data_IF_883959687591
#
_entry.id   IF_883959687591
#
_cell.length_a   1.000
_cell.length_b   1.000
_cell.length_c   1.000
_cell.angle_alpha   90.00
_cell.angle_beta   90.00
_cell.angle_gamma   90.00
#
_symmetry.space_group_name_H-M   'P 1'
#
loop_
_entity.id
_entity.type
_entity.pdbx_description
1 polymer ?
#
# COMPACT_ATOMS: atom_id res chain seq x y z
N UNK A 1 -3.24 -30.49 -11.42
CA UNK A 1 -3.27 -29.18 -10.95
C UNK A 1 -4.30 -28.90 -9.83
N UNK A 2 -3.49 -28.76 -8.43
CA UNK A 2 -4.21 -29.09 -7.59
C UNK A 2 -5.51 -27.71 -7.35
N UNK A 3 -6.46 -27.98 -6.65
CA UNK A 3 -7.60 -26.65 -6.72
C UNK A 3 -7.29 -25.58 -6.12
N UNK A 4 -6.05 -25.48 -5.47
CA UNK A 4 -5.60 -24.15 -4.80
C UNK A 4 -4.84 -23.32 -6.16
N UNK A 5 -4.06 -24.08 -7.02
CA UNK A 5 -3.54 -22.89 -7.98
C UNK A 5 -4.41 -22.44 -8.92
N UNK A 6 -5.19 -22.69 -9.25
CA UNK A 6 -6.29 -22.08 -10.52
C UNK A 6 -6.68 -20.89 -9.67
N UNK A 7 -7.27 -20.67 -8.57
CA UNK A 7 -7.68 -19.12 -8.29
C UNK A 7 -6.62 -18.12 -8.67
N UNK A 8 -5.48 -18.29 -7.83
CA UNK A 8 -4.07 -17.48 -8.22
C UNK A 8 -3.81 -16.95 -9.41
N UNK A 9 -4.01 -17.96 -10.29
CA UNK A 9 -3.74 -18.15 -11.78
C UNK A 9 -5.06 -16.90 -12.34
N UNK A 10 -6.16 -17.62 -11.89
CA UNK A 10 -7.25 -15.89 -12.41
C UNK A 10 -7.18 -14.86 -11.98
N UNK A 11 -6.72 -14.92 -10.57
CA UNK A 11 -6.65 -13.76 -10.18
C UNK A 11 -5.11 -12.49 -10.68
N UNK A 12 -4.21 -13.43 -11.38
CA UNK A 12 -3.05 -12.99 -11.96
C UNK A 12 -3.45 -12.35 -13.18
N UNK A 13 -4.35 -13.27 -14.20
CA UNK A 13 -4.48 -12.71 -15.15
C UNK A 13 -5.86 -12.00 -15.25
N UNK A 14 -6.73 -11.73 -14.09
CA UNK A 14 -7.46 -10.25 -13.54
C UNK A 14 -6.65 -9.04 -13.77
N UNK A 15 -5.35 -9.41 -13.07
CA UNK A 15 -4.60 -8.51 -12.52
C UNK A 15 -4.25 -7.57 -13.88
N UNK A 16 -3.17 -8.69 -14.72
CA UNK A 16 -2.36 -8.21 -16.11
C UNK A 16 -3.43 -7.71 -17.02
N UNK A 17 -4.65 -8.11 -17.07
CA UNK A 17 -5.69 -7.45 -18.25
C UNK A 17 -6.31 -6.86 -18.21
N UNK A 18 -6.82 -5.90 -16.64
CA UNK A 18 -6.88 -4.57 -16.04
C UNK A 18 -6.02 -3.81 -16.31
N UNK A 19 -4.77 -4.09 -16.12
CA UNK A 19 -3.71 -3.14 -15.86
C UNK A 19 -3.34 -2.99 -18.01
N UNK A 20 -3.48 -4.36 -18.39
CA UNK A 20 -3.38 -3.73 -20.26
C UNK A 20 -4.19 -3.01 -20.72
N UNK A 21 -5.12 -3.19 -19.98
CA UNK A 21 -6.45 -1.98 -20.56
C UNK A 21 -6.37 -0.93 -19.91
N UNK A 22 -5.64 -0.59 -18.58
CA UNK A 22 -5.61 1.19 -18.26
C UNK A 22 -4.75 1.65 -19.32
N UNK A 23 -3.64 0.48 -19.33
CA UNK A 23 -2.51 1.51 -20.09
C UNK A 23 -3.16 1.50 -21.25
N UNK A 24 -3.69 0.83 -22.45
CA UNK A 24 -4.06 0.92 -24.02
C UNK A 24 -4.87 2.24 -23.61
N UNK A 25 -5.99 2.49 -22.67
CA UNK A 25 -6.88 3.63 -22.24
C UNK A 25 -6.25 4.94 -22.08
N UNK A 26 -4.94 4.95 -21.41
CA UNK A 26 -4.26 5.68 -21.30
C UNK A 26 -3.12 6.33 -22.61
N UNK A 27 -2.68 5.30 -23.25
CA UNK A 27 -1.99 5.61 -24.67
C UNK A 27 -2.70 6.33 -25.78
N UNK A 28 -3.90 6.31 -25.62
CA UNK A 28 -4.93 7.01 -26.50
C UNK A 28 -4.87 8.30 -26.56
N UNK A 29 -4.85 9.04 -27.84
CA UNK A 29 -4.45 10.47 -27.48
C UNK A 29 -5.79 11.39 -27.30
N UNK A 30 -6.64 10.79 -27.20
CA UNK A 30 -8.21 11.65 -26.53
C UNK A 30 -8.14 11.48 -24.78
N UNK A 31 -7.15 10.75 -24.11
CA UNK A 31 -7.26 11.01 -22.47
C UNK A 31 -5.64 11.81 -21.96
N UNK A 32 -5.08 12.14 -23.04
CA UNK A 32 -3.64 12.73 -22.78
C UNK A 32 -3.59 14.30 -23.40
N UNK A 33 -2.72 15.38 -22.71
CA UNK A 33 -2.91 16.47 -23.36
C UNK A 33 -1.65 16.42 -23.99
N UNK A 34 -0.65 15.15 -23.49
CA UNK A 34 0.82 15.28 -24.79
C UNK A 34 0.78 13.73 -25.20
N UNK A 35 1.52 13.89 -26.07
CA UNK A 35 1.81 12.31 -26.54
C UNK A 35 2.12 11.08 -25.39
N UNK A 36 2.21 10.30 -25.50
CA UNK A 36 2.78 9.46 -23.99
C UNK A 36 3.15 7.78 -24.40
N UNK A 37 4.46 7.25 -24.33
CA UNK A 37 4.91 6.00 -24.66
C UNK A 37 4.11 5.57 -24.21
N UNK A 38 3.68 4.20 -24.44
CA UNK A 38 2.91 3.03 -23.93
C UNK A 38 3.75 2.12 -22.83
N UNK A 39 5.18 2.24 -22.77
CA UNK A 39 5.80 1.55 -21.62
C UNK A 39 5.10 2.79 -20.32
N UNK A 40 5.31 3.89 -20.57
CA UNK A 40 4.72 4.84 -19.24
C UNK A 40 3.31 4.87 -18.88
N UNK A 41 2.35 4.90 -19.68
CA UNK A 41 1.16 4.47 -19.63
C UNK A 41 1.45 3.20 -19.21
N UNK A 42 1.77 2.01 -19.56
CA UNK A 42 1.89 0.99 -18.69
C UNK A 42 2.11 1.05 -17.52
N UNK A 43 3.10 1.73 -16.87
CA UNK A 43 3.57 2.23 -15.44
C UNK A 43 2.75 2.71 -14.74
N UNK A 44 1.94 3.55 -15.22
CA UNK A 44 0.95 4.66 -14.31
C UNK A 44 -0.11 3.61 -14.20
N UNK A 45 -0.85 2.90 -15.52
CA UNK A 45 -2.13 1.79 -15.21
C UNK A 45 -1.35 0.76 -13.74
N UNK A 46 -0.25 0.36 -14.31
CA UNK A 46 0.35 -0.58 -13.14
C UNK A 46 0.25 -0.03 -11.57
N UNK A 47 1.18 1.47 -11.94
CA UNK A 47 1.29 1.76 -10.58
C UNK A 47 -0.75 2.52 -9.82
N UNK A 48 -0.73 2.63 -10.61
CA UNK A 48 -2.48 2.99 -10.29
C UNK A 48 -3.39 2.09 -9.61
N UNK A 49 -3.34 0.97 -10.55
CA UNK A 49 -4.11 -0.41 -9.93
C UNK A 49 -3.45 -1.01 -8.79
N UNK A 50 -2.03 -0.64 -8.75
CA UNK A 50 -1.46 -1.65 -7.81
C UNK A 50 -1.76 -0.56 -5.84
N UNK A 51 -1.89 0.67 -6.73
CA UNK A 51 -2.25 1.90 -5.42
C UNK A 51 -0.79 2.24 -4.99
N UNK A 52 0.17 2.40 -5.98
CA UNK A 52 1.69 2.69 -5.28
C UNK A 52 2.14 4.42 -5.50
N UNK A 53 1.34 5.08 -6.47
CA UNK A 53 1.48 6.17 -6.44
C UNK A 53 3.20 6.76 -7.53
N UNK A 54 4.23 6.27 -7.73
CA UNK A 54 4.95 6.35 -9.00
C UNK A 54 4.65 6.45 -9.95
N UNK A 55 5.69 7.63 -10.50
CA UNK A 55 4.82 7.88 -12.01
C UNK A 55 6.09 8.86 -12.66
N UNK A 56 6.25 8.28 -14.21
CA UNK A 56 7.35 8.63 -14.81
C UNK A 56 7.35 10.10 -15.08
N UNK A 57 5.86 10.44 -15.55
CA UNK A 57 5.36 12.07 -15.86
C UNK A 57 4.49 12.35 -14.63
N UNK A 58 4.44 13.99 -14.64
CA UNK A 58 3.25 14.90 -13.88
C UNK A 58 2.43 14.43 -14.59
N UNK A 59 1.12 13.90 -13.85
CA UNK A 59 -0.37 14.02 -13.90
C UNK A 59 -0.81 14.75 -14.22
N UNK A 60 -0.64 16.21 -13.27
CA UNK A 60 -1.51 16.96 -14.30
C UNK A 60 -1.15 18.24 -15.53
N UNK A 61 -0.16 18.18 -16.53
CA UNK A 61 0.64 17.93 -17.40
C UNK A 61 0.02 17.37 -18.31
N UNK A 62 0.29 16.20 -18.18
CA UNK A 62 0.49 14.92 -19.23
C UNK A 62 -1.19 14.69 -19.49
N UNK A 63 -1.63 14.45 -18.54
CA UNK A 63 -3.29 13.88 -19.23
C UNK A 63 -4.63 14.84 -18.70
N UNK A 64 -5.58 14.84 -19.62
CA UNK A 64 -7.00 15.70 -19.80
C UNK A 64 -7.59 14.57 -18.55
N UNK A 65 -9.16 15.24 -17.89
CA UNK A 65 -10.15 14.82 -17.30
C UNK A 65 -10.20 13.70 -17.58
N UNK A 66 -10.29 12.95 -18.78
CA UNK A 66 -10.81 11.73 -19.01
C UNK A 66 -9.42 11.01 -18.78
N UNK A 67 -8.60 10.79 -18.58
CA UNK A 67 -6.83 10.58 -18.27
C UNK A 67 -7.16 10.46 -16.65
N UNK A 68 -7.36 11.51 -16.17
CA UNK A 68 -7.38 11.05 -14.90
C UNK A 68 -8.23 10.63 -14.27
N UNK A 69 -9.95 10.23 -14.80
CA UNK A 69 -11.11 9.73 -14.29
C UNK A 69 -10.51 8.35 -14.64
N UNK A 70 -9.48 8.11 -15.53
CA UNK A 70 -8.94 6.31 -15.70
C UNK A 70 -7.92 5.66 -14.74
N UNK A 71 -7.16 6.88 -14.50
CA UNK A 71 -6.31 7.11 -13.19
C UNK A 71 -7.10 6.48 -11.90
N UNK A 72 -8.41 7.27 -12.11
CA UNK A 72 -9.08 7.29 -10.81
C UNK A 72 -10.07 5.76 -10.27
N UNK A 73 -10.41 5.74 -11.54
CA UNK A 73 -11.29 4.08 -11.53
C UNK A 73 -9.96 2.66 -11.58
N UNK A 74 -8.70 3.29 -11.93
CA UNK A 74 -7.78 2.23 -11.83
C UNK A 74 -7.52 1.72 -9.89
N UNK A 75 -7.00 3.15 -9.36
CA UNK A 75 -7.32 3.11 -8.24
C UNK A 75 -8.06 2.64 -7.11
N UNK A 76 -9.07 3.18 -7.56
CA UNK A 76 -10.56 2.59 -6.90
C UNK A 76 -10.47 1.04 -6.91
N UNK A 77 -10.50 0.30 -8.12
CA UNK A 77 -10.08 -1.22 -8.44
C UNK A 77 -9.32 -1.72 -7.78
N UNK A 78 -8.21 -0.90 -7.70
CA UNK A 78 -6.95 -1.63 -7.49
C UNK A 78 -7.22 -1.24 -5.50
N UNK A 79 -7.47 -0.89 -5.05
CA UNK A 79 -7.59 -0.32 -3.87
C UNK A 79 -8.52 -1.12 -3.02
N UNK A 80 -10.31 -1.71 -3.37
CA UNK A 80 -10.84 -2.41 -3.26
C UNK A 80 -10.68 -3.66 -3.26
N UNK A 81 -9.72 -4.17 -4.59
CA UNK A 81 -9.32 -5.56 -4.61
C UNK A 81 -10.22 -6.06 -5.92
N UNK A 82 -9.60 -6.44 -7.07
CA UNK A 82 -10.01 -6.39 -8.22
C UNK A 82 -11.39 -7.79 -7.90
N UNK A 83 -10.89 -8.97 -7.31
CA UNK A 83 -11.33 -10.09 -6.78
C UNK A 83 -13.12 -9.20 -6.17
N UNK A 84 -13.27 -8.41 -5.19
CA UNK A 84 -14.21 -7.29 -4.49
C UNK A 84 -15.22 -7.09 -5.30
N UNK A 85 -14.50 -5.86 -6.46
CA UNK A 85 -15.28 -5.07 -7.66
C UNK A 85 -15.66 -6.53 -8.22
N UNK A 86 -15.40 -7.22 -8.47
CA UNK A 86 -16.06 -8.51 -9.61
C UNK A 86 -17.14 -9.40 -8.93
N UNK A 87 -17.12 -9.36 -7.70
CA UNK A 87 -18.10 -9.83 -7.04
C UNK A 87 -19.51 -8.30 -6.53
N UNK A 88 -19.11 -7.63 -6.16
CA UNK A 88 -19.48 -6.17 -6.21
C UNK A 88 -20.68 -6.19 -7.45
N UNK A 89 -19.94 -6.44 -8.54
CA UNK A 89 -20.70 -6.29 -9.80
C UNK A 89 -22.11 -7.54 -10.15
N UNK A 90 -21.58 -8.87 -9.57
CA UNK A 90 -22.24 -9.54 -9.04
C UNK A 90 -23.43 -9.44 -8.07
N UNK A 91 -22.84 -9.38 -7.19
CA UNK A 91 -23.95 -9.07 -6.22
C UNK A 91 -25.13 -7.93 -6.91
N UNK A 92 -24.59 -6.56 -7.05
CA UNK A 92 -25.44 -5.42 -8.08
C UNK A 92 -26.10 -6.24 -8.84
N UNK A 93 -25.86 -6.65 -10.06
CA UNK A 93 -26.96 -7.39 -10.66
C UNK A 93 -27.75 -8.64 -10.22
N UNK A 94 -27.53 -8.83 -8.88
CA UNK A 94 -28.28 -9.96 -8.34
C UNK A 94 -28.44 -11.58 -8.62
N UNK A 95 -27.19 -11.27 -9.31
CA UNK A 95 -26.87 -13.21 -9.53
C UNK A 95 -25.99 -13.85 -8.12
N UNK A 96 -26.47 -14.94 -8.49
CA UNK A 96 -25.53 -15.64 -7.29
C UNK A 96 -24.42 -15.77 -7.44
N UNK A 97 -23.59 -15.82 -5.96
CA UNK A 97 -22.08 -15.75 -5.85
C UNK A 97 -21.84 -17.86 -5.63
N UNK A 98 -21.45 -18.29 -6.65
CA UNK A 98 -21.02 -19.54 -6.43
C UNK A 98 -19.74 -19.61 -5.15
N UNK A 99 -19.85 -21.10 -4.86
CA UNK A 99 -18.84 -21.38 -3.43
C UNK A 99 -17.60 -20.96 -4.39
N UNK A 100 -17.47 -21.33 -5.81
CA UNK A 100 -16.31 -21.00 -6.04
C UNK A 100 -15.38 -19.53 -6.25
N UNK A 101 -16.42 -18.56 -6.35
CA UNK A 101 -16.08 -16.97 -6.34
C UNK A 101 -15.96 -16.66 -4.68
N UNK A 102 -16.52 -17.59 -3.78
CA UNK A 102 -16.48 -17.21 -2.25
C UNK A 102 -14.66 -17.81 -2.02
N UNK A 103 -14.83 -19.22 -2.78
CA UNK A 103 -13.26 -19.11 -2.36
C UNK A 103 -11.80 -18.43 -2.58
N UNK A 104 -12.07 -18.24 -3.94
CA UNK A 104 -11.68 -17.21 -4.45
C UNK A 104 -11.27 -16.05 -3.05
N UNK A 105 -12.30 -15.56 -2.62
CA UNK A 105 -11.83 -14.42 -1.79
C UNK A 105 -11.24 -14.87 -0.48
N UNK A 106 -11.55 -16.02 -0.05
CA UNK A 106 -11.10 -16.64 1.13
C UNK A 106 -8.94 -17.25 1.01
N UNK A 107 -8.68 -17.11 -0.47
CA UNK A 107 -7.74 -17.28 -0.97
C UNK A 107 -6.56 -16.16 -1.23
N UNK A 108 -7.56 -15.33 -1.95
CA UNK A 108 -7.37 -14.12 -1.52
C UNK A 108 -6.75 -12.76 -0.40
N UNK A 109 -8.05 -13.21 0.68
CA UNK A 109 -8.31 -12.38 1.59
C UNK A 109 -7.45 -13.12 2.68
N UNK A 110 -6.89 -14.33 2.51
CA UNK A 110 -6.09 -15.50 3.53
C UNK A 110 -7.06 -15.68 4.70
N UNK A 111 -8.73 -15.71 4.98
CA UNK A 111 -9.25 -15.95 5.44
C UNK A 111 -10.05 -17.68 5.53
N UNK A 112 -9.63 -18.23 7.16
CA UNK A 112 -10.29 -19.25 7.17
C UNK A 112 -11.91 -20.03 6.47
N UNK A 113 -13.50 -19.53 6.79
CA UNK A 113 -14.12 -19.64 6.56
C UNK A 113 -14.95 -18.71 5.36
N UNK A 114 -16.14 -19.28 4.53
CA UNK A 114 -16.33 -18.79 3.83
C UNK A 114 -18.01 -18.06 4.03
N UNK A 115 -18.28 -18.32 5.81
CA UNK A 115 -19.66 -17.19 5.75
C UNK A 115 -19.12 -15.94 5.61
N UNK A 116 -20.30 -15.53 5.59
CA UNK A 116 -20.54 -13.55 6.28
C UNK A 116 -19.26 -13.16 4.90
N UNK A 117 -19.10 -13.67 3.75
CA UNK A 117 -18.04 -12.97 2.96
C UNK A 117 -18.89 -12.14 2.13
N UNK A 118 -20.55 -12.05 1.59
CA UNK A 118 -20.80 -11.06 0.88
C UNK A 118 -21.05 -10.32 2.06
N UNK A 119 -21.34 -10.20 3.14
CA UNK A 119 -21.70 -8.89 4.16
C UNK A 119 -21.12 -8.47 4.38
N UNK A 120 -19.47 -8.99 4.57
CA UNK A 120 -17.86 -8.15 4.47
C UNK A 120 -17.82 -7.46 3.18
N UNK A 121 -18.14 -7.80 1.95
CA UNK A 121 -17.87 -7.09 0.73
C UNK A 121 -18.62 -6.00 0.66
N UNK A 122 -19.64 -6.06 1.05
CA UNK A 122 -21.17 -4.87 1.35
C UNK A 122 -20.93 -3.60 2.39
N UNK A 123 -20.28 -3.98 3.16
CA UNK A 123 -19.59 -3.21 4.28
C UNK A 123 -18.35 -2.67 3.88
N UNK A 124 -17.71 -3.39 3.40
CA UNK A 124 -16.41 -2.92 2.74
C UNK A 124 -16.28 -1.23 1.74
N UNK A 125 -17.44 -1.75 1.02
CA UNK A 125 -17.41 -1.22 -0.49
C UNK A 125 -18.68 0.35 0.64
N UNK A 126 -19.81 0.46 1.43
CA UNK A 126 -20.14 1.20 1.74
C UNK A 126 -19.02 2.26 2.88
N UNK A 127 -18.13 1.80 3.78
CA UNK A 127 -16.83 2.28 3.81
C UNK A 127 -16.45 2.84 3.47
N UNK A 128 -15.85 2.29 1.91
CA UNK A 128 -15.01 2.94 1.30
C UNK A 128 -15.97 4.39 1.15
N UNK A 129 -17.27 4.36 0.00
CA UNK A 129 -17.99 5.42 -0.14
C UNK A 129 -18.36 6.24 0.85
N UNK A 130 -18.64 6.40 1.97
CA UNK A 130 -18.90 6.95 3.13
C UNK A 130 -17.64 7.68 3.29
N UNK A 131 -16.32 6.94 3.58
CA UNK A 131 -15.28 7.74 4.00
C UNK A 131 -14.27 8.22 3.06
N UNK A 132 -14.96 8.31 1.75
CA UNK A 132 -13.81 8.85 0.69
C UNK A 132 -14.83 10.43 0.34
N UNK A 133 -16.36 10.02 0.60
CA UNK A 133 -17.43 11.11 0.63
C UNK A 133 -16.72 12.03 1.59
N UNK A 134 -17.04 12.09 2.75
CA UNK A 134 -16.41 12.45 3.88
C UNK A 134 -14.99 13.52 3.83
N UNK A 135 -14.13 12.57 3.06
CA UNK A 135 -12.97 13.55 2.74
C UNK A 135 -13.34 14.32 1.85
N UNK A 136 -13.68 14.29 0.77
CA UNK A 136 -14.05 15.04 -0.29
C UNK A 136 -15.11 16.18 0.25
N UNK A 137 -16.10 16.16 1.05
CA UNK A 137 -16.59 17.38 1.47
C UNK A 137 -15.38 17.86 2.28
N UNK A 138 -14.47 17.58 3.67
CA UNK A 138 -13.71 18.39 4.01
C UNK A 138 -12.80 18.76 2.85
N UNK A 139 -12.01 18.26 2.37
CA UNK A 139 -11.40 18.76 1.04
C UNK A 139 -11.72 20.21 0.04
N UNK A 140 -12.93 20.13 -0.16
CA UNK A 140 -13.86 21.24 -0.80
C UNK A 140 -13.69 22.33 -0.08
N UNK A 141 -13.92 22.33 1.34
CA UNK A 141 -13.51 23.41 1.85
C UNK A 141 -12.32 24.32 1.84
N UNK A 142 -11.03 23.72 1.12
CA UNK A 142 -9.88 24.28 0.96
C UNK A 142 -9.71 24.39 -0.43
N UNK A 143 -10.36 23.43 -1.46
CA UNK A 143 -10.27 23.70 -2.98
C UNK A 143 -11.36 24.37 -3.65
N UNK A 144 -12.30 24.50 -3.19
CA UNK A 144 -13.28 24.93 -3.83
C UNK A 144 -12.65 26.64 -4.01
N UNK A 145 -12.60 26.90 -2.50
CA UNK A 145 -12.26 28.36 -2.87
C UNK A 145 -10.85 28.83 -3.48
N UNK A 146 -9.83 28.46 -3.94
CA UNK A 146 -8.56 28.71 -4.88
C UNK A 146 -9.00 27.67 -6.48
N UNK A 147 -9.96 27.01 -6.86
CA UNK A 147 -9.89 26.52 -7.90
C UNK A 147 -11.52 26.87 -8.68
N UNK A 148 -12.72 27.07 -7.77
CA UNK A 148 -13.95 27.55 -8.27
C UNK A 148 -14.46 25.63 -8.06
N UNK A 149 -15.78 26.29 -7.81
CA UNK A 149 -16.79 24.74 -7.58
C UNK A 149 -16.26 22.94 -8.69
N UNK A 150 -16.23 23.64 -10.04
CA UNK A 150 -15.72 22.53 -11.09
C UNK A 150 -14.89 22.14 -10.84
N UNK A 151 -13.57 22.58 -11.02
CA UNK A 151 -12.46 22.04 -10.74
C UNK A 151 -11.87 21.66 -9.35
N UNK A 152 -12.11 22.57 -8.24
CA UNK A 152 -12.34 22.26 -7.10
C UNK A 152 -13.07 21.12 -6.64
N UNK A 153 -14.67 20.61 -6.67
CA UNK A 153 -14.86 19.58 -6.50
C UNK A 153 -14.29 18.34 -7.01
N UNK A 154 -13.80 18.19 -8.31
CA UNK A 154 -12.79 17.28 -9.48
C UNK A 154 -11.55 17.04 -8.32
N UNK A 155 -10.93 17.79 -8.01
CA UNK A 155 -9.23 17.74 -7.13
C UNK A 155 -10.07 17.46 -5.93
N UNK A 156 -11.06 17.47 -5.13
CA UNK A 156 -11.63 17.03 -3.86
C UNK A 156 -11.69 15.40 -3.77
N UNK A 157 -12.52 15.06 -4.82
CA UNK A 157 -12.77 13.99 -5.10
C UNK A 157 -11.83 13.17 -5.31
N UNK A 158 -10.78 13.13 -6.29
CA UNK A 158 -9.99 12.72 -6.99
C UNK A 158 -8.79 12.25 -5.85
N UNK A 159 -8.18 13.79 -5.07
CA UNK A 159 -7.62 13.33 -3.45
C UNK A 159 -7.97 12.49 -3.20
N UNK A 160 -9.17 12.49 -2.44
CA UNK A 160 -10.07 11.82 -1.36
C UNK A 160 -10.01 9.88 -1.93
N UNK A 161 -10.28 10.06 -3.03
CA UNK A 161 -10.52 8.51 -3.20
C UNK A 161 -8.90 7.89 -3.32
N UNK A 162 -7.77 9.28 -3.78
CA UNK A 162 -6.34 8.34 -3.79
C UNK A 162 -5.81 8.84 -2.41
N UNK A 163 -6.39 9.36 -1.55
CA UNK A 163 -5.75 9.03 -0.53
C UNK A 163 -6.34 7.70 0.61
N UNK A 164 -7.89 7.82 0.40
CA UNK A 164 -8.49 6.60 1.26
C UNK A 164 -7.42 5.25 0.77
N UNK A 165 -7.70 5.25 -0.86
CA UNK A 165 -6.73 3.44 -1.38
C UNK A 165 -5.78 4.24 -1.33
N UNK A 166 -5.10 4.58 -0.44
CA UNK A 166 -3.41 4.75 -0.26
C UNK A 166 -3.10 4.78 -1.54
N UNK A 167 -3.18 5.29 -2.51
CA UNK A 167 -2.51 5.31 -4.42
C UNK A 167 -1.50 6.55 -4.31
N UNK A 168 -1.73 7.67 -3.53
CA UNK A 168 -0.30 8.96 -3.86
C UNK A 168 -0.31 9.42 -4.87
N UNK A 169 -1.43 9.70 -5.68
CA UNK A 169 -1.50 10.37 -7.12
C UNK A 169 -2.15 11.68 -7.04
N UNK A 170 -1.59 12.41 -6.97
CA UNK A 170 -2.06 13.71 -6.87
C UNK A 170 -2.32 14.75 -8.53
N UNK A 171 -3.23 15.46 -8.34
CA UNK A 171 -3.60 16.32 -9.78
C UNK A 171 -2.74 17.77 -9.43
N UNK A 172 -1.67 17.47 -8.94
CA UNK A 172 -0.93 18.83 -8.78
C UNK A 172 0.48 18.90 -9.33
N UNK A 173 1.28 19.83 -9.49
CA UNK A 173 2.15 19.60 -10.28
C UNK A 173 3.36 19.62 -9.15
N UNK A 174 3.48 19.78 -7.39
CA UNK A 174 4.31 19.32 -6.86
C UNK A 174 3.43 18.57 -5.93
N UNK A 175 2.96 17.74 -5.97
CA UNK A 175 2.51 16.87 -5.15
C UNK A 175 1.41 17.27 -4.25
N UNK A 176 1.91 17.68 -2.24
CA UNK A 176 1.08 18.06 -1.80
C UNK A 176 2.19 19.42 -1.45
N UNK A 177 3.14 20.03 -1.64
CA UNK A 177 4.03 20.44 -1.66
C UNK A 177 3.23 22.12 -1.20
N UNK A 178 2.54 22.43 -2.10
CA UNK A 178 1.95 23.49 -1.98
C UNK A 178 0.63 23.80 -0.84
N UNK A 179 0.38 22.71 -0.69
CA UNK A 179 -0.53 22.69 0.62
C UNK A 179 -0.03 22.03 1.78
N UNK A 180 1.34 22.79 2.45
CA UNK A 180 2.15 22.19 3.64
C UNK A 180 1.69 22.81 4.72
N UNK A 181 1.54 24.05 4.50
CA UNK A 181 1.07 24.89 5.48
C UNK A 181 -1.02 25.22 5.58
N UNK A 182 -1.64 24.25 5.10
CA UNK A 182 -2.79 24.36 4.84
C UNK A 182 -3.51 23.17 5.53
N UNK A 183 -4.12 23.09 6.96
CA UNK A 183 -3.86 22.28 7.94
C UNK A 183 -5.17 21.26 7.51
N UNK A 184 -6.28 22.06 6.75
CA UNK A 184 -7.47 20.78 6.38
C UNK A 184 -7.02 19.86 5.62
N UNK A 185 -6.24 20.29 4.55
CA UNK A 185 -5.51 19.24 3.35
C UNK A 185 -5.03 18.49 4.48
N UNK A 186 -3.89 18.66 4.96
CA UNK A 186 -3.03 17.43 5.81
C UNK A 186 -3.35 16.63 6.49
N UNK A 187 -4.41 17.08 7.45
CA UNK A 187 -5.22 16.39 8.62
C UNK A 187 -6.09 15.45 7.69
N UNK A 188 -7.30 15.92 6.89
CA UNK A 188 -8.03 15.12 5.83
C UNK A 188 -7.68 14.20 5.42
N UNK A 189 -5.87 14.40 4.67
CA UNK A 189 -5.57 13.30 4.11
C UNK A 189 -4.68 11.93 5.14
N UNK A 190 -4.29 12.92 6.15
CA UNK A 190 -3.72 11.85 6.99
C UNK A 190 -4.91 10.60 7.38
N UNK A 191 -5.83 11.53 7.90
CA UNK A 191 -7.24 10.59 8.47
C UNK A 191 -7.76 9.72 7.57
N UNK A 192 -7.68 10.12 6.43
CA UNK A 192 -7.99 9.34 4.84
C UNK A 192 -7.34 8.12 4.91
N UNK A 193 -6.10 8.20 4.74
CA UNK A 193 -4.81 7.13 4.61
C UNK A 193 -4.85 6.35 5.94
N UNK A 194 -4.98 6.59 6.95
CA UNK A 194 -4.78 5.67 8.34
C UNK A 194 -6.46 5.35 8.42
N UNK A 195 -6.95 5.45 7.84
CA UNK A 195 -8.41 4.73 7.96
C UNK A 195 -8.34 3.64 6.36
N UNK A 196 -7.82 3.92 5.72
CA UNK A 196 -7.98 3.37 4.53
C UNK A 196 -6.53 1.95 4.34
N UNK A 197 -5.52 2.33 5.97
CA UNK A 197 -4.96 1.32 5.93
C UNK A 197 -4.94 0.18 7.33
N UNK A 198 -5.55 0.60 7.97
CA UNK A 198 -6.07 -0.04 9.14
C UNK A 198 -6.27 -1.61 8.46
N UNK A 199 -7.12 -1.33 7.76
CA UNK A 199 -8.02 -2.53 7.04
C UNK A 199 -9.77 -2.82 8.15
N UNK A 200 -10.34 -3.16 6.78
CA UNK A 200 -11.66 -3.48 6.84
C UNK A 200 -12.23 -4.28 7.99
N UNK A 201 -11.51 -5.24 8.54
CA UNK A 201 -11.43 -6.05 9.80
C UNK A 201 -11.56 -5.28 10.96
N UNK A 202 -10.62 -4.77 11.10
CA UNK A 202 -10.16 -3.62 12.06
C UNK A 202 -11.76 -2.78 12.65
N UNK A 203 -11.99 -2.18 11.50
CA UNK A 203 -13.43 -1.08 11.74
C UNK A 203 -14.11 -1.62 11.64
N UNK A 204 -14.86 -2.58 11.24
CA UNK A 204 -16.03 -3.67 11.60
C UNK A 204 -16.13 -4.53 13.02
N UNK A 205 -14.84 -4.79 13.79
CA UNK A 205 -14.77 -5.14 14.67
C UNK A 205 -14.65 -3.92 16.02
N UNK A 206 -14.13 -2.41 15.42
CA UNK A 206 -14.46 -1.48 16.90
C UNK A 206 -15.85 -0.81 16.35
N UNK A 207 -16.23 -1.03 15.42
CA UNK A 207 -18.14 -0.79 15.41
C UNK A 207 -18.96 -1.53 16.38
N UNK A 208 -18.72 -2.76 15.80
CA UNK A 208 -19.33 -4.19 16.66
C UNK A 208 -19.08 -3.68 18.61
N UNK A 209 -17.78 -3.46 18.49
CA UNK A 209 -17.42 -3.68 20.16
C UNK A 209 -17.88 -2.33 20.75
N UNK A 210 -18.48 -2.75 21.97
CA UNK A 210 -18.57 -1.52 22.85
C UNK A 210 -17.65 -0.67 23.54
N UNK A 211 -16.67 -1.75 23.54
CA UNK A 211 -15.69 -1.20 24.38
C UNK A 211 -13.76 -1.72 23.66
N UNK A 212 -13.08 -0.50 24.15
CA UNK A 212 -11.87 -1.27 23.15
C UNK A 212 -11.36 -2.71 23.87
N UNK A 213 -11.20 -2.90 25.51
CA UNK A 213 -10.84 -4.25 25.87
C UNK A 213 -11.35 -5.18 25.21
N UNK A 214 -12.79 -5.31 24.39
CA UNK A 214 -12.94 -6.91 23.57
C UNK A 214 -12.40 -6.39 22.47
N UNK A 215 -12.07 -6.19 21.68
CA UNK A 215 -11.87 -5.79 20.73
C UNK A 215 -10.72 -7.23 20.22
N UNK A 216 -10.51 -8.17 18.88
CA UNK A 216 -10.04 -9.00 18.77
C UNK A 216 -8.45 -9.14 19.12
N UNK A 217 -7.73 -10.15 19.34
CA UNK A 217 -6.28 -10.01 19.00
C UNK A 217 -5.88 -9.06 18.00
N UNK A 218 -6.00 -9.12 16.77
CA UNK A 218 -5.73 -8.70 15.05
C UNK A 218 -6.19 -7.44 15.29
N UNK A 219 -7.08 -6.72 15.53
CA UNK A 219 -7.50 -5.77 15.92
C UNK A 219 -6.25 -4.73 16.76
N UNK A 220 -6.13 -5.45 17.91
CA UNK A 220 -5.06 -4.54 18.74
C UNK A 220 -3.94 -4.90 18.15
N UNK A 221 -3.15 -5.64 17.49
CA UNK A 221 -1.99 -5.78 17.20
C UNK A 221 -2.41 -4.39 16.25
N UNK A 222 -3.03 -4.51 15.28
CA UNK A 222 -3.06 -3.42 14.15
C UNK A 222 -3.14 -2.34 14.53
N UNK A 223 -4.27 -2.01 15.78
CA UNK A 223 -4.29 -0.34 16.35
C UNK A 223 -2.68 -0.08 17.18
N UNK A 224 -2.25 -1.02 18.08
CA UNK A 224 -1.46 -0.52 18.73
C UNK A 224 0.30 -0.75 17.88
N UNK A 225 0.13 -1.06 17.05
CA UNK A 225 1.60 -1.07 16.77
C UNK A 225 1.49 0.04 15.10
N UNK A 226 0.58 0.03 14.78
CA UNK A 226 -0.19 1.77 13.83
C UNK A 226 0.42 2.62 14.52
N UNK A 227 -0.13 2.85 15.85
CA UNK A 227 -0.25 4.17 16.58
C UNK A 227 1.39 4.23 16.82
N UNK A 228 2.20 3.52 17.21
CA UNK A 228 3.54 3.25 17.82
C UNK A 228 4.11 3.55 16.52
N UNK A 229 4.08 3.04 15.43
CA UNK A 229 4.99 3.17 14.38
C UNK A 229 4.96 4.59 13.59
N UNK A 230 3.34 5.66 13.71
CA UNK A 230 3.39 6.60 13.28
C UNK A 230 3.98 7.51 14.39
N UNK A 231 3.95 7.44 15.51
CA UNK A 231 4.34 8.32 16.88
C UNK A 231 5.69 8.49 16.75
N UNK A 232 6.36 7.34 16.80
CA UNK A 232 8.16 6.88 16.59
C UNK A 232 8.45 7.75 15.14
N UNK A 233 7.52 7.55 13.95
CA UNK A 233 8.10 8.11 12.69
C UNK A 233 8.04 9.70 12.38
N UNK A 234 6.83 10.59 13.54
CA UNK A 234 6.83 11.86 13.56
C UNK A 234 7.67 12.35 14.49
N UNK A 235 8.17 11.77 15.29
CA UNK A 235 9.37 12.51 16.04
C UNK A 235 10.30 12.03 15.40
N UNK A 236 10.86 11.06 15.29
CA UNK A 236 12.09 11.22 14.14
C UNK A 236 12.21 11.61 12.86
N UNK A 237 11.00 12.34 12.26
CA UNK A 237 11.06 13.19 10.73
C UNK A 237 11.24 14.27 11.70
N UNK A 238 10.42 14.70 12.53
CA UNK A 238 10.69 15.77 13.13
C UNK A 238 12.20 16.40 13.84
N UNK A 239 12.85 15.77 14.47
CA UNK A 239 14.21 15.42 14.68
C UNK A 239 15.11 15.34 14.08
N UNK A 240 15.01 15.04 13.04
CA UNK A 240 16.18 14.91 12.08
C UNK A 240 16.17 15.87 10.55
N UNK A 241 14.37 16.72 10.62
CA UNK A 241 13.85 17.39 9.54
C UNK A 241 13.99 18.85 9.70
N UNK A 242 13.97 19.20 11.21
CA UNK A 242 13.01 20.65 11.44
C UNK A 242 14.29 21.52 11.31
N UNK A 243 15.74 21.33 11.08
CA UNK A 243 16.78 22.18 10.27
C UNK A 243 17.03 22.12 8.73
N UNK A 244 16.56 21.13 8.32
CA UNK A 244 17.07 21.48 7.01
C UNK A 244 15.55 21.19 6.25
N UNK A 245 14.91 20.65 5.53
CA UNK A 245 13.41 20.31 4.62
C UNK A 245 12.63 21.41 5.22
N UNK A 246 12.25 21.64 6.37
CA UNK A 246 11.20 21.76 7.63
C UNK A 246 11.99 23.63 7.91
N UNK A 247 12.70 24.07 7.94
CA UNK A 247 14.00 25.12 8.15
C UNK A 247 12.83 26.60 8.00
N UNK A 248 11.73 27.05 7.06
CA UNK A 248 11.20 27.99 6.87
C UNK A 248 10.13 28.11 7.37
N UNK A 249 9.56 26.54 7.88
CA UNK A 249 8.18 26.25 8.62
C UNK A 249 7.80 27.00 10.08
N UNK A 250 6.90 27.10 10.27
CA UNK A 250 6.35 27.07 11.70
C UNK A 250 6.11 25.93 12.44
N UNK A 251 5.62 26.16 13.99
CA UNK A 251 6.17 25.26 14.50
C UNK A 251 5.28 24.01 14.37
N UNK A 252 3.90 24.96 14.52
CA UNK A 252 2.79 24.13 14.13
C UNK A 252 2.64 23.30 12.68
N UNK A 253 3.50 24.04 11.61
CA UNK A 253 3.97 23.24 10.69
C UNK A 253 4.29 22.21 10.17
N UNK A 254 5.36 22.27 11.42
CA UNK A 254 6.65 21.12 11.26
C UNK A 254 6.38 20.19 11.83
N UNK A 255 5.17 19.79 12.98
CA UNK A 255 4.53 19.16 13.99
C UNK A 255 3.56 18.44 13.08
N UNK A 256 2.56 19.14 12.21
CA UNK A 256 1.80 18.88 11.07
C UNK A 256 2.51 18.52 10.04
N UNK A 257 3.49 18.30 9.14
CA UNK A 257 3.88 17.84 8.08
C UNK A 257 4.90 16.47 8.55
N UNK A 258 5.62 16.50 9.92
CA UNK A 258 6.09 15.92 10.62
C UNK A 258 5.55 13.97 10.62
N UNK A 259 4.13 14.80 11.39
CA UNK A 259 2.96 13.74 11.22
C UNK A 259 2.31 13.15 10.04
N UNK A 260 2.37 14.08 9.00
CA UNK A 260 2.18 13.84 7.51
C UNK A 260 2.77 12.83 7.18
N UNK A 261 4.11 13.22 6.78
CA UNK A 261 5.41 11.99 6.42
C UNK A 261 5.44 11.34 7.22
N UNK A 262 5.35 10.57 8.66
CA UNK A 262 5.43 9.40 8.96
C UNK A 262 3.86 8.62 8.49
N UNK A 263 2.79 9.22 8.16
CA UNK A 263 1.64 8.37 7.80
C UNK A 263 1.56 8.06 6.46
N UNK A 264 1.92 9.01 5.48
CA UNK A 264 2.38 8.90 4.17
C UNK A 264 3.35 7.17 3.87
N UNK A 265 4.20 7.42 4.92
CA UNK A 265 5.04 6.06 4.60
C UNK A 265 4.20 4.97 4.95
N UNK A 266 2.86 4.76 4.94
CA UNK A 266 2.17 3.29 5.22
C UNK A 266 1.43 3.60 4.36
N UNK A 267 2.14 3.37 2.73
CA UNK A 267 1.61 2.70 1.90
C UNK A 267 0.79 4.12 1.02
N UNK A 268 0.88 5.41 1.36
CA UNK A 268 0.54 6.39 0.69
C UNK A 268 0.60 7.08 0.03
N UNK A 269 2.12 7.49 -0.10
CA UNK A 269 3.09 8.29 -1.59
C UNK A 269 2.56 9.65 -1.48
N UNK A 270 1.93 10.65 -0.49
CA UNK A 270 1.79 12.06 -0.66
C UNK A 270 2.82 12.10 -0.24
N UNK A 271 3.44 13.25 -0.91
CA UNK A 271 4.63 14.26 0.01
C UNK A 271 4.07 16.04 0.15
N UNK A 272 4.12 16.30 1.61
CA UNK A 272 4.47 17.55 1.77
C UNK A 272 5.29 18.50 1.71
N UNK A 273 6.61 17.64 1.60
CA UNK A 273 7.93 18.68 1.39
C UNK A 273 8.42 17.49 0.83
N UNK A 274 9.54 18.26 -0.01
CA UNK A 274 10.61 17.51 -1.03
C UNK A 274 11.63 16.61 -0.65
N UNK A 275 11.07 15.44 -1.01
CA UNK A 275 11.74 14.19 -0.49
C UNK A 275 13.13 13.80 -1.07
N UNK A 276 12.95 14.70 -2.11
CA UNK A 276 14.60 14.63 -2.58
C UNK A 276 15.80 15.20 -2.54
N UNK A 277 15.54 16.40 -1.73
CA UNK A 277 15.89 17.04 -0.46
C UNK A 277 16.69 16.66 1.24
N UNK A 278 15.70 15.15 1.49
CA UNK A 278 15.76 15.10 2.86
C UNK A 278 17.33 14.97 3.01
N UNK A 279 17.63 14.46 4.23
CA UNK A 279 18.98 13.83 4.53
C UNK A 279 19.21 12.40 4.44
N UNK A 280 19.98 11.88 4.04
CA UNK A 280 20.25 10.89 4.08
C UNK A 280 20.03 9.31 5.10
N UNK A 281 20.00 10.43 6.57
CA UNK A 281 19.78 9.15 7.59
C UNK A 281 18.25 9.17 7.32
N UNK A 282 17.39 10.78 7.51
CA UNK A 282 15.64 10.50 6.79
C UNK A 282 15.31 9.36 6.06
N UNK A 283 16.12 9.39 4.67
CA UNK A 283 15.79 8.35 3.88
C UNK A 283 15.61 7.24 4.05
N UNK A 284 16.90 6.96 4.93
CA UNK A 284 16.98 5.40 5.39
C UNK A 284 15.69 5.07 6.78
N UNK A 285 15.44 6.33 7.66
CA UNK A 285 14.59 6.10 8.60
C UNK A 285 12.81 5.92 8.11
N UNK A 286 12.53 6.45 6.65
CA UNK A 286 11.56 6.40 6.34
C UNK A 286 11.71 5.01 5.14
N UNK A 287 12.47 4.26 4.81
CA UNK A 287 12.91 3.03 3.88
C UNK A 287 12.47 2.08 4.58
N UNK A 288 12.75 2.14 6.15
CA UNK A 288 12.11 1.22 7.11
C UNK A 288 10.73 1.40 7.66
N UNK A 289 10.36 2.51 7.36
CA UNK A 289 8.76 2.49 7.63
C UNK A 289 8.34 1.97 6.53
N UNK A 290 8.52 2.49 5.47
CA UNK A 290 7.88 2.04 3.62
C UNK A 290 8.01 0.28 3.61
N UNK A 291 8.94 0.25 4.21
CA UNK A 291 9.23 -1.81 4.52
C UNK A 291 7.82 -2.40 4.96
N UNK A 292 7.63 -1.75 6.12
CA UNK A 292 6.32 -2.07 6.86
C UNK A 292 5.17 -1.46 6.33
N UNK A 293 4.14 -1.88 5.82
CA UNK A 293 2.88 -1.48 5.13
C UNK A 293 1.56 -1.81 5.73
N UNK A 294 0.70 -1.45 5.13
CA UNK A 294 -0.30 -1.52 6.58
C UNK A 294 -1.10 -2.21 6.97
N UNK A 295 -2.40 -2.81 7.35
CA UNK A 295 -3.14 -4.31 7.77
C UNK A 295 -3.11 -4.62 6.64
N UNK A 296 -3.49 -6.04 7.27
CA UNK A 296 -4.43 -7.04 6.22
C UNK A 296 -5.59 -6.89 6.21
N UNK A 297 -6.54 -6.80 4.64
CA UNK A 297 -7.64 -6.94 4.47
C UNK A 297 -7.83 -4.96 3.90
N UNK A 298 -6.61 -4.23 4.03
CA UNK A 298 -6.31 -3.11 3.85
C UNK A 298 -6.23 -2.39 2.02
N UNK A 299 -6.21 -0.85 1.79
CA UNK A 299 -5.78 -0.58 0.22
C UNK A 299 -4.30 -0.82 0.28
N UNK A 300 -3.65 -1.05 1.41
CA UNK A 300 -2.53 -0.99 1.42
C UNK A 300 -1.40 -2.61 0.70
N UNK A 301 -0.32 -1.88 0.27
CA UNK A 301 0.46 -3.55 -0.32
C UNK A 301 1.60 -3.80 0.75
N UNK A 302 2.93 -4.36 0.60
CA UNK A 302 3.82 -4.27 1.40
C UNK A 302 3.92 -5.51 2.06
N UNK A 303 4.72 -5.25 3.43
CA UNK A 303 5.01 -6.88 4.49
C UNK A 303 3.53 -6.28 4.95
N UNK A 304 2.59 -6.89 5.71
CA UNK A 304 1.75 -6.95 6.84
C UNK A 304 2.15 -6.08 7.94
N UNK A 305 1.26 -5.24 8.46
CA UNK A 305 2.11 -4.36 9.90
C UNK A 305 1.84 -5.77 11.06
N UNK A 306 0.97 -6.81 11.17
CA UNK A 306 0.25 -7.80 11.75
C UNK A 306 2.16 -8.99 11.44
N UNK A 307 2.55 -9.13 10.24
CA UNK A 307 3.51 -9.85 9.73
C UNK A 307 4.87 -9.29 10.78
N UNK A 308 5.54 -8.21 10.53
CA UNK A 308 6.07 -7.70 11.28
C UNK A 308 6.00 -7.27 13.29
N UNK A 309 4.65 -7.10 13.79
CA UNK A 309 4.14 -6.84 14.78
C UNK A 309 4.34 -8.81 15.79
N UNK A 310 4.34 -9.56 14.84
CA UNK A 310 4.10 -10.92 14.83
C UNK A 310 5.74 -11.40 15.37
N UNK A 311 6.27 -11.07 14.04
CA UNK A 311 8.12 -11.53 13.98
C UNK A 311 9.08 -10.56 15.44
N UNK A 312 8.34 -9.32 15.63
CA UNK A 312 9.09 -8.62 16.56
C UNK A 312 8.69 -9.04 18.35
N UNK A 313 7.47 -9.35 18.55
CA UNK A 313 7.00 -10.40 19.70
C UNK A 313 7.82 -11.34 19.97
N UNK A 314 7.92 -12.04 18.88
CA UNK A 314 8.64 -13.77 18.74
C UNK A 314 10.14 -13.19 19.34
N UNK A 315 10.82 -12.20 18.50
CA UNK A 315 12.33 -12.06 19.05
C UNK A 315 12.10 -11.26 20.90
N UNK A 316 10.99 -11.06 21.10
CA UNK A 316 11.22 -10.15 22.45
C UNK A 316 10.91 -11.25 23.31
N UNK A 317 9.88 -12.39 23.01
CA UNK A 317 9.69 -13.04 23.69
C UNK A 317 11.15 -14.11 24.02
N UNK A 318 11.92 -14.27 22.43
CA UNK A 318 13.05 -15.21 22.79
C UNK A 318 13.93 -14.89 23.49
N UNK A 319 14.20 -13.29 23.29
CA UNK A 319 15.39 -12.51 24.32
C UNK A 319 14.80 -13.00 25.84
N UNK A 320 13.29 -13.01 25.92
CA UNK A 320 12.90 -13.08 27.09
C UNK A 320 13.41 -14.68 27.82
N UNK A 321 13.54 -15.54 27.09
CA UNK A 321 13.46 -17.07 27.36
C UNK A 321 12.07 -17.27 27.50
N UNK A 322 11.16 -17.09 27.05
CA UNK A 322 9.43 -17.29 27.00
C UNK A 322 9.05 -18.73 26.58
N UNK A 323 8.27 -19.22 26.87
CA UNK A 323 8.27 -20.55 26.04
C UNK A 323 7.07 -20.37 24.96
N UNK A 324 6.38 -19.74 25.33
CA UNK A 324 5.63 -19.10 24.23
C UNK A 324 5.14 -18.13 24.19
N UNK A 325 5.17 -17.38 23.08
CA UNK A 325 4.76 -16.39 22.04
C UNK A 325 3.23 -15.90 22.37
N UNK A 326 3.42 -14.94 23.31
CA UNK A 326 1.59 -14.20 23.91
C UNK A 326 1.72 -12.62 23.84
N UNK A 327 0.78 -12.39 23.47
CA UNK A 327 0.64 -11.20 23.85
C UNK A 327 -1.35 -10.18 24.03
N UNK A 328 -1.50 -9.85 24.76
CA UNK A 328 -2.94 -9.16 24.93
C UNK A 328 -3.11 -10.64 25.80
N UNK A 329 -3.29 -11.42 26.15
CA UNK A 329 -3.55 -12.28 27.06
C UNK A 329 -4.10 -13.86 26.07
N UNK A 330 -2.95 -13.61 24.73
CA UNK A 330 -3.56 -14.93 23.80
C UNK A 330 -2.03 -15.08 23.26
N UNK A 331 -2.23 -16.81 23.02
CA UNK A 331 -1.37 -17.01 22.27
C UNK A 331 -1.04 -16.91 20.71
N UNK A 332 -0.04 -16.76 20.07
CA UNK A 332 -0.02 -16.89 18.87
C UNK A 332 0.76 -18.16 18.39
N UNK A 333 0.11 -18.68 17.69
CA UNK A 333 0.45 -20.27 16.91
C UNK A 333 1.83 -19.84 16.42
N UNK A 334 2.63 -21.16 16.38
CA UNK A 334 3.67 -21.79 15.66
C UNK A 334 3.71 -20.89 14.21
N UNK A 335 2.67 -21.37 13.66
CA UNK A 335 2.35 -21.32 12.29
C UNK A 335 2.63 -19.92 11.62
N UNK A 336 2.01 -19.08 12.33
CA UNK A 336 2.32 -17.33 11.92
C UNK A 336 3.36 -16.77 12.59
N UNK A 337 3.46 -17.41 13.35
CA UNK A 337 5.76 -17.05 13.76
C UNK A 337 6.49 -17.21 12.53
N UNK A 338 6.22 -18.83 11.90
CA UNK A 338 7.13 -18.97 10.99
C UNK A 338 6.63 -18.61 9.83
N UNK A 339 5.47 -18.47 9.51
CA UNK A 339 4.95 -17.82 8.77
C UNK A 339 5.67 -15.96 8.27
N UNK A 340 5.23 -15.51 9.55
CA UNK A 340 6.15 -13.70 9.75
C UNK A 340 7.79 -14.02 9.30
N UNK A 341 8.73 -14.33 10.20
CA UNK A 341 9.83 -14.49 9.89
C UNK A 341 10.47 -15.44 8.05
N UNK A 342 9.64 -16.06 7.75
CA UNK A 342 9.82 -16.37 6.36
C UNK A 342 9.42 -15.40 5.15
N UNK A 343 8.11 -14.75 5.78
CA UNK A 343 7.89 -13.34 4.93
C UNK A 343 9.00 -12.37 4.69
N UNK A 344 9.41 -11.86 5.80
CA UNK A 344 10.53 -10.78 6.03
C UNK A 344 11.77 -11.27 5.47
N UNK A 345 11.97 -12.06 5.44
CA UNK A 345 13.76 -12.67 5.22
C UNK A 345 13.48 -12.81 2.78
N UNK A 346 12.64 -13.33 3.22
CA UNK A 346 12.25 -13.33 1.46
C UNK A 346 12.26 -12.29 0.82
N UNK A 347 11.47 -11.64 1.82
CA UNK A 347 11.10 -9.82 1.19
C UNK A 347 12.11 -8.95 1.18
N UNK A 348 13.13 -9.11 1.98
CA UNK A 348 14.28 -8.52 2.27
C UNK A 348 15.28 -8.50 1.34
N UNK A 349 15.33 -9.85 1.17
CA UNK A 349 16.09 -10.65 0.09
C UNK A 349 15.85 -10.38 -1.49
N UNK A 350 14.54 -10.23 -1.82
CA UNK A 350 14.20 -9.89 -3.22
C UNK A 350 14.37 -8.37 -3.08
N UNK A 351 14.37 -7.50 -2.01
CA UNK A 351 14.09 -6.21 -1.92
C UNK A 351 16.24 -5.73 -2.54
N UNK A 352 16.71 -6.61 -1.79
CA UNK A 352 18.54 -6.37 -2.15
C UNK A 352 18.82 -7.25 -3.81
N UNK A 353 18.07 -7.85 -4.16
CA UNK A 353 18.90 -8.47 -5.12
C UNK A 353 18.24 -7.72 -6.42
N UNK A 354 17.11 -6.98 -6.53
CA UNK A 354 16.18 -6.48 -7.39
C UNK A 354 17.12 -4.97 -7.18
N UNK A 355 17.53 -4.73 -6.09
CA UNK A 355 18.42 -2.79 -5.94
C UNK A 355 20.00 -3.32 -6.61
N UNK A 356 20.44 -5.14 -6.00
CA UNK A 356 21.61 -5.21 -7.11
C UNK A 356 21.55 -5.18 -8.70
N UNK A 357 20.51 -6.15 -8.96
CA UNK A 357 20.26 -5.23 -10.42
C UNK A 357 20.12 -4.27 -10.81
N UNK A 358 19.67 -3.81 -10.19
CA UNK A 358 19.16 -2.17 -10.60
C UNK A 358 20.22 -1.29 -10.46
N UNK A 359 20.93 -1.15 -10.04
CA UNK A 359 22.62 -1.13 -9.23
C UNK A 359 23.70 -1.23 -10.54
N UNK A 360 23.89 -1.98 -11.65
CA UNK A 360 24.42 -2.65 -12.59
C UNK A 360 23.69 -2.09 -13.59
N UNK A 361 22.35 -1.72 -14.09
CA UNK A 361 21.89 -1.38 -15.00
C UNK A 361 21.78 0.04 -15.01
N UNK A 362 22.41 0.56 -13.82
CA UNK A 362 21.57 2.17 -13.76
C UNK A 362 22.94 2.63 -12.86
N UNK A 363 24.85 2.41 -13.92
CA UNK A 363 25.55 2.70 -12.90
C UNK A 363 26.29 4.01 -11.78
N UNK A 364 25.41 5.15 -12.96
CA UNK A 364 25.70 6.63 -12.24
C UNK A 364 24.68 7.09 -11.58
N UNK A 365 23.45 6.32 -10.85
CA UNK A 365 22.62 6.37 -9.34
C UNK A 365 22.86 6.08 -8.18
N UNK A 366 23.21 6.75 -7.64
CA UNK A 366 23.58 6.30 -6.02
C UNK A 366 22.74 5.50 -5.81
N UNK A 367 22.79 4.35 -5.15
CA UNK A 367 22.81 3.45 -4.75
C UNK A 367 21.37 3.56 -3.23
N UNK A 368 21.70 4.51 -2.60
CA UNK A 368 20.78 4.69 -1.61
C UNK A 368 19.07 5.63 -2.36
N UNK A 369 19.06 6.54 -3.49
CA UNK A 369 18.09 6.39 -4.60
C UNK A 369 17.61 5.11 -4.78
N UNK A 370 18.23 4.69 -5.69
CA UNK A 370 18.18 3.51 -5.83
C UNK A 370 17.45 2.04 -5.01
N UNK A 371 17.74 2.36 -4.00
CA UNK A 371 17.30 1.26 -2.68
C UNK A 371 16.13 1.96 -2.49
N UNK A 372 16.02 3.24 -2.13
CA UNK A 372 14.78 4.12 -1.74
C UNK A 372 13.87 3.64 -2.57
N UNK A 373 13.50 3.63 -4.37
CA UNK A 373 12.41 3.59 -5.15
C UNK A 373 12.06 2.40 -5.22
N UNK A 374 13.09 0.81 -4.96
CA UNK A 374 12.69 0.07 -4.97
C UNK A 374 11.92 -0.81 -3.58
N UNK A 375 12.19 0.34 -2.41
CA UNK A 375 11.58 -0.32 -1.18
C UNK A 375 9.99 0.46 -1.58
N UNK A 376 9.96 1.69 -2.04
CA UNK A 376 9.02 2.62 -2.23
C UNK A 376 7.94 1.57 -3.35
N UNK A 377 8.28 1.16 -4.20
CA UNK A 377 7.76 0.03 -4.98
C UNK A 377 6.84 -0.58 -4.66
N UNK A 378 8.28 -1.74 -4.08
CA UNK A 378 7.67 -3.16 -2.87
C UNK A 378 6.30 -2.97 -2.01
N UNK A 379 6.76 -1.40 -0.86
CA UNK A 379 5.98 -1.20 -0.03
C UNK A 379 4.74 -0.88 -0.94
N UNK A 380 4.57 -0.71 -2.45
CA UNK A 380 3.30 0.26 -2.82
C UNK A 380 3.31 1.49 -2.07
N UNK A 381 4.22 2.54 -1.59
CA UNK A 381 3.83 3.52 -1.00
C UNK A 381 3.89 4.42 -1.99
N UNK A 382 4.90 4.92 -2.82
CA UNK A 382 4.87 5.88 -4.03
C UNK A 382 5.56 7.11 -3.89
N UNK A 383 6.50 7.19 -2.46
CA UNK A 383 6.89 8.11 -2.24
C UNK A 383 8.70 8.37 -3.31
N UNK A 384 8.95 9.06 -3.93
CA UNK A 384 10.33 9.02 -5.23
C UNK A 384 11.20 9.97 -4.89
N UNK A 385 12.55 9.42 -4.69
CA UNK A 385 13.77 11.11 -4.68
C UNK A 385 13.83 11.63 -6.00
N UNK A 386 12.61 11.98 -7.02
CA UNK A 386 12.90 12.49 -7.91
C UNK A 386 13.76 11.15 -9.31
N UNK A 387 13.71 10.13 -9.05
CA UNK A 387 14.23 8.65 -9.99
C UNK A 387 13.21 8.38 -10.50
N UNK A 388 12.22 8.33 -10.69
CA UNK A 388 11.07 7.58 -10.68
C UNK A 388 10.96 8.37 -12.95
N UNK A 389 11.49 9.28 -12.89
CA UNK A 389 11.02 10.17 -14.27
C UNK A 389 12.30 9.66 -14.84
N UNK A 390 13.64 9.79 -14.45
CA UNK A 390 14.66 9.51 -14.80
C UNK A 390 14.82 7.58 -15.64
N UNK A 391 14.11 6.92 -15.21
CA UNK A 391 13.99 5.48 -15.48
C UNK A 391 13.83 5.46 -16.94
N UNK A 392 14.46 4.29 -17.50
CA UNK A 392 14.02 3.75 -18.94
C UNK A 392 14.33 2.62 -19.29
N UNK A 393 13.43 2.28 -19.95
CA UNK A 393 13.09 0.76 -21.32
C UNK A 393 13.12 -0.25 -19.50
N UNK A 394 13.90 -1.02 -19.71
CA UNK A 394 14.25 -2.19 -18.28
C UNK A 394 13.95 -2.03 -17.06
N UNK A 395 14.28 -0.99 -16.59
CA UNK A 395 14.29 -0.27 -14.94
C UNK A 395 12.89 -0.23 -15.03
N UNK A 396 11.85 0.11 -16.38
CA UNK A 396 10.36 0.49 -15.68
C UNK A 396 9.63 -0.84 -15.63
N UNK A 397 10.23 -1.42 -16.25
CA UNK A 397 9.62 -2.99 -16.55
C UNK A 397 10.33 -3.70 -15.37
N UNK A 398 11.10 -3.53 -14.96
CA UNK A 398 11.75 -4.29 -13.22
C UNK A 398 10.63 -3.50 -12.22
N UNK A 399 10.45 -2.54 -12.02
CA UNK A 399 9.79 -1.76 -10.98
C UNK A 399 8.07 -2.20 -11.13
N UNK A 400 7.51 -2.24 -12.62
CA UNK A 400 6.24 -2.35 -12.45
C UNK A 400 6.34 -4.01 -11.89
N UNK A 401 7.28 -4.73 -12.62
CA UNK A 401 7.23 -6.34 -11.59
C UNK A 401 7.15 -6.28 -9.83
N UNK A 402 8.08 -4.94 -9.43
CA UNK A 402 7.95 -5.03 -8.32
C UNK A 402 6.67 -4.76 -7.38
N UNK A 403 6.14 -3.31 -7.95
CA UNK A 403 5.03 -3.26 -7.54
C UNK A 403 3.87 -4.24 -7.65
N UNK A 404 3.72 -5.09 -8.54
CA UNK A 404 2.80 -6.40 -8.45
C UNK A 404 3.14 -7.20 -7.86
N UNK A 405 4.97 -7.37 -6.95
CA UNK A 405 4.91 -8.25 -5.78
C UNK A 405 4.54 -7.75 -4.46
N UNK A 406 4.26 -6.80 -4.37
CA UNK A 406 4.34 -6.17 -3.26
C UNK A 406 2.98 -6.02 -2.65
N UNK A 407 2.15 -5.88 -3.85
CA UNK A 407 0.69 -5.47 -4.01
C UNK A 407 0.06 -6.88 -4.14
N UNK A 408 0.51 -7.85 -4.26
CA UNK A 408 -0.16 -9.43 -4.24
C UNK A 408 0.66 -10.33 -3.20
N UNK A 409 1.77 -9.68 -2.87
CA UNK A 409 2.43 -10.17 -1.57
C UNK A 409 3.38 -11.50 -2.00
N UNK A 410 4.79 -11.02 -2.17
CA UNK A 410 6.21 -12.15 -2.81
C UNK A 410 5.56 -13.46 -2.20
N UNK A 411 5.72 -13.48 -0.85
CA UNK A 411 5.23 -15.04 -0.45
C UNK A 411 4.00 -16.10 -1.17
N UNK A 412 2.43 -14.83 -1.74
CA UNK A 412 1.83 -15.83 -2.17
C UNK A 412 2.44 -15.60 -3.77
N UNK A 413 2.57 -14.82 -4.57
CA UNK A 413 3.63 -15.37 -5.38
C UNK A 413 4.39 -16.30 -5.74
N UNK A 414 5.21 -17.07 -4.95
CA UNK A 414 6.30 -18.12 -4.56
C UNK A 414 4.96 -18.68 -4.47
N UNK A 415 4.61 -18.94 -3.85
CA UNK A 415 3.62 -20.35 -3.90
C UNK A 415 2.86 -20.49 -4.98
N UNK A 416 2.53 -19.92 -6.06
CA UNK A 416 1.94 -20.42 -6.58
C UNK A 416 2.51 -20.66 -7.59
N UNK A 417 3.72 -20.60 -8.10
CA UNK A 417 4.83 -21.52 -9.22
C UNK A 417 5.57 -22.61 -8.75
N UNK A 418 5.75 -22.20 -7.19
CA UNK A 418 6.51 -24.21 -6.36
C UNK A 418 5.21 -24.70 -5.89
N UNK A 419 5.01 -26.01 -6.91
CA UNK A 419 3.81 -26.50 -6.12
C UNK A 419 4.46 -27.24 -4.82
N UNK A 420 3.19 -27.38 -3.66
CA UNK A 420 3.50 -28.26 -2.84
C UNK A 420 4.20 -29.59 -3.22
N UNK A 421 5.16 -29.95 -2.41
CA UNK A 421 5.81 -31.18 -2.08
C UNK A 421 4.65 -32.20 -1.45
N UNK A 422 4.62 -33.50 -2.12
CA UNK A 422 3.38 -34.41 -1.06
C UNK A 422 4.05 -34.84 0.01
N UNK A 423 3.61 -34.76 1.43
CA UNK A 423 3.73 -34.78 2.61
C UNK A 423 4.67 -36.45 2.74
N UNK A 424 5.92 -36.38 3.39
CA UNK A 424 6.38 -37.74 3.68
C UNK A 424 5.73 -38.26 4.68
N UNK A 425 5.58 -39.73 4.52
CA UNK A 425 4.86 -40.32 5.56
C UNK A 425 5.93 -40.96 6.91
N UNK A 426 7.27 -40.51 6.59
CA UNK A 426 8.76 -40.06 7.42
C UNK A 426 9.33 -39.29 7.71
N UNK A 427 9.91 -39.25 8.89
CA UNK A 427 10.51 -38.16 9.58
C UNK A 427 11.89 -38.54 9.25
N UNK A 428 12.52 -37.78 9.05
CA UNK A 428 14.16 -37.84 9.12
C UNK A 428 15.09 -37.73 10.27
N UNK A 429 16.17 -37.94 11.14
CA UNK A 429 16.72 -38.87 12.42
C UNK A 429 17.39 -37.37 12.53
N UNK A 430 16.79 -36.65 13.61
CA UNK A 430 17.96 -35.29 13.79
C UNK A 430 19.19 -34.85 14.30
N UNK A 431 19.82 -33.92 12.41
CA UNK A 431 21.16 -33.99 12.76
C UNK A 431 21.60 -33.01 13.69
N UNK A 432 22.59 -33.02 14.22
CA UNK A 432 23.62 -31.78 15.16
C UNK A 432 23.89 -30.53 14.52
N UNK A 433 23.86 -29.33 14.69
CA UNK A 433 24.29 -28.33 13.78
C UNK A 433 24.78 -27.02 14.97
N UNK A 434 25.97 -26.76 14.79
CA UNK A 434 26.78 -25.83 15.71
C UNK A 434 26.28 -24.33 15.07
N UNK A 435 25.45 -23.17 15.74
CA UNK A 435 25.65 -22.24 15.96
C UNK A 435 25.76 -21.03 16.84
#
# INVERSE_FOLDING_TARGET
>A
MNKVHKPLYFYLMLFFSTTIIGALLLYLPFTGKKPISFLDALFIASSAFTVTGLSPVDIESQFNILGEIVILLLIQIGGLGIVTVTLLTLVFLNRKISMKNRFLIMVTWNIDEPGGVIKLIKHLAIYSLVTELIGMICLCLSFIPKFGIGKGLFLSLFTSVSAFNNAGFAIFKNNLIDYSSDPIVIITISILIIFGGIGHFVVIDFINCKKLSKLSLHSKLVLTTTSILIIIGAITFFLLEQFNTMQHMGLVEKIGNSFFQSVTTRTAGFNSIDIASINKSTALMLMLLMFIGGAPLSAAGGIKITTFAVAFIFVLNYIRKENNVSVFNKEISDKHIKLSIVTINISFLFISIITFILSIINPNISLIKLLFEVVSAFGTVGLSMNLTTEYHGITKIIIIFVMLCGKVGLLTLLRTFIPPKNPKNYRYTKGQIYL
#
